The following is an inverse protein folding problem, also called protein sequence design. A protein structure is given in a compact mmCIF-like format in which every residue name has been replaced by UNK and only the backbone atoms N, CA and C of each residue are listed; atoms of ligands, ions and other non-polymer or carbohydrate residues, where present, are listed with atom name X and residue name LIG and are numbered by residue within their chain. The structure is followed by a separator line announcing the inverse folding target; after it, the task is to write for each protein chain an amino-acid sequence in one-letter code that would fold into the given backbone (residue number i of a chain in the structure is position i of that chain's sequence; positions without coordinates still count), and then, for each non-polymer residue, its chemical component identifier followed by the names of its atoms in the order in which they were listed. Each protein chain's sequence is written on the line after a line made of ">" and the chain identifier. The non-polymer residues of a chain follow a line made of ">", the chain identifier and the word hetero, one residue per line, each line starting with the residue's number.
data_IF_517329500514
#
_entry.id   IF_517329500514
#
_cell.length_a   1.000
_cell.length_b   1.000
_cell.length_c   1.000
_cell.angle_alpha   90.00
_cell.angle_beta   90.00
_cell.angle_gamma   90.00
#
_symmetry.space_group_name_H-M   'P 1'
#
loop_
_entity.id
_entity.type
_entity.pdbx_description
1 polymer ?
#
# COMPACT_ATOMS: atom_id res chain seq x y z
N UNK A 1 -11.85 27.45 -21.11
CA UNK A 1 -10.66 26.61 -21.04
C UNK A 1 -10.96 26.16 -19.90
N UNK A 2 -10.91 24.49 -19.73
CA UNK A 2 -11.01 24.08 -18.27
C UNK A 2 -10.01 23.07 -18.65
N UNK A 3 -8.47 23.48 -17.86
CA UNK A 3 -7.58 22.42 -17.83
C UNK A 3 -7.86 21.09 -16.98
N UNK A 4 -8.04 19.93 -17.86
CA UNK A 4 -8.39 18.53 -17.44
C UNK A 4 -6.83 18.27 -16.85
N UNK A 5 -6.53 18.61 -15.43
CA UNK A 5 -5.70 17.90 -14.84
C UNK A 5 -5.71 16.24 -15.32
N UNK A 6 -4.79 16.01 -16.16
CA UNK A 6 -5.01 14.22 -15.89
C UNK A 6 -4.90 14.04 -14.15
N UNK A 7 -5.91 13.28 -13.78
CA UNK A 7 -6.56 12.70 -12.57
C UNK A 7 -5.53 11.60 -12.61
N UNK A 8 -4.26 11.78 -12.43
CA UNK A 8 -3.41 11.02 -11.76
C UNK A 8 -3.85 10.37 -10.56
N UNK A 9 -4.17 8.93 -11.31
CA UNK A 9 -4.98 7.90 -10.20
C UNK A 9 -3.64 7.38 -9.30
N UNK A 10 -3.52 8.25 -8.01
CA UNK A 10 -2.49 7.30 -6.99
C UNK A 10 -2.49 6.02 -6.93
N UNK A 11 -1.25 5.68 -7.03
CA UNK A 11 -1.22 4.50 -7.28
C UNK A 11 -0.58 3.38 -5.96
N UNK A 12 -1.90 2.82 -5.55
CA UNK A 12 -1.49 2.10 -4.34
C UNK A 12 -1.41 0.48 -4.28
N UNK A 13 -0.39 0.38 -3.41
CA UNK A 13 0.35 -0.90 -2.61
C UNK A 13 -0.56 -1.74 -1.90
N UNK A 14 -1.06 -2.89 -1.39
CA UNK A 14 -1.61 -3.27 -0.28
C UNK A 14 -0.72 -4.09 0.19
N UNK A 15 0.22 -3.76 1.90
CA UNK A 15 0.39 -5.20 1.82
C UNK A 15 -0.07 -5.31 3.51
N UNK A 16 -1.07 -6.32 3.53
CA UNK A 16 -2.17 -6.70 4.68
C UNK A 16 -1.90 -7.89 4.95
N UNK A 17 -1.66 -8.47 5.60
CA UNK A 17 -1.81 -10.19 5.95
C UNK A 17 -3.10 -10.61 5.98
N UNK A 18 -4.09 -10.10 6.52
CA UNK A 18 -5.59 -10.19 6.96
C UNK A 18 -6.57 -9.77 5.15
N UNK A 19 -6.70 -11.17 4.79
CA UNK A 19 -7.52 -11.31 3.88
C UNK A 19 -8.89 -10.71 3.22
N UNK A 20 -9.42 -10.65 4.99
CA UNK A 20 -10.77 -10.00 4.32
C UNK A 20 -10.65 -8.14 4.05
N UNK A 21 -10.04 -7.88 5.23
CA UNK A 21 -9.09 -6.04 5.10
C UNK A 21 -8.58 -6.03 3.59
N UNK A 22 -8.21 -6.73 3.34
CA UNK A 22 -7.21 -6.51 2.01
C UNK A 22 -8.19 -6.36 1.29
N UNK A 23 -9.18 -7.47 1.02
CA UNK A 23 -10.34 -7.59 -0.66
C UNK A 23 -10.99 -6.53 -0.24
N UNK A 24 -11.43 -6.01 1.19
CA UNK A 24 -12.35 -4.96 1.37
C UNK A 24 -11.82 -3.28 1.45
N UNK A 25 -10.34 -3.54 1.08
CA UNK A 25 -10.07 -1.93 0.70
C UNK A 25 -9.58 -2.03 -1.00
N UNK A 26 -9.51 -3.48 -1.42
CA UNK A 26 -8.95 -3.11 -2.85
C UNK A 26 -10.34 -3.28 -3.54
N UNK A 27 -11.54 -3.65 -2.84
CA UNK A 27 -13.20 -2.98 -3.23
C UNK A 27 -13.55 -1.91 -3.07
N UNK A 28 -12.99 -1.23 -2.12
CA UNK A 28 -13.06 0.46 -1.99
C UNK A 28 -12.34 1.17 -2.78
N UNK A 29 -10.72 1.42 -2.43
CA UNK A 29 -10.36 1.45 -3.88
C UNK A 29 -10.51 1.84 -5.30
N UNK A 30 -10.72 0.49 -5.73
CA UNK A 30 -12.02 0.30 -6.91
C UNK A 30 -13.03 1.12 -7.11
N UNK A 31 -13.53 1.83 -6.49
CA UNK A 31 -14.44 2.29 -6.45
C UNK A 31 -14.31 4.04 -6.36
N UNK A 32 -13.17 4.29 -6.30
CA UNK A 32 -13.20 6.02 -5.79
C UNK A 32 -11.88 6.02 -7.42
N UNK A 33 -12.44 6.51 -7.98
CA UNK A 33 -11.75 6.94 -9.73
C UNK A 33 -10.25 7.58 -9.45
N UNK A 34 -9.87 8.01 -8.46
CA UNK A 34 -8.52 8.78 -7.80
C UNK A 34 -8.02 7.69 -7.19
N UNK A 35 -7.54 6.91 -7.29
CA UNK A 35 -7.15 5.39 -6.87
C UNK A 35 -6.89 4.23 -7.32
N UNK A 36 -5.83 3.86 -7.89
CA UNK A 36 -5.33 2.64 -8.47
C UNK A 36 -5.01 1.59 -7.68
N UNK A 37 -5.00 0.02 -7.72
CA UNK A 37 -4.67 -0.29 -6.69
C UNK A 37 -3.74 -1.31 -7.93
N UNK A 38 -2.35 -1.23 -7.41
CA UNK A 38 -1.53 -1.44 -8.35
C UNK A 38 -0.90 -2.93 -8.64
N UNK A 39 -1.19 -3.14 -6.81
CA UNK A 39 -0.62 -4.47 -6.03
C UNK A 39 -0.86 -4.76 -4.93
N UNK A 40 -1.13 -6.17 -4.24
CA UNK A 40 -1.33 -6.80 -3.53
C UNK A 40 -0.49 -7.84 -3.05
N UNK A 41 0.18 -7.90 -1.59
CA UNK A 41 0.59 -8.86 -1.18
C UNK A 41 0.92 -9.28 0.24
N UNK A 42 0.96 -10.45 0.97
CA UNK A 42 1.02 -10.51 2.18
C UNK A 42 2.21 -9.88 2.64
N UNK A 43 1.89 -9.57 3.98
CA UNK A 43 3.50 -8.95 4.72
C UNK A 43 4.86 -10.19 4.69
N UNK A 44 4.35 -11.76 4.86
CA UNK A 44 4.99 -12.77 5.41
C UNK A 44 5.97 -12.35 3.62
N UNK A 45 5.25 -12.08 2.51
CA UNK A 45 5.50 -12.95 0.99
C UNK A 45 6.17 -11.31 0.41
N UNK A 46 6.50 -10.59 0.98
CA UNK A 46 6.85 -9.49 0.19
C UNK A 46 8.46 -9.26 -0.46
N UNK A 47 7.89 -9.53 -1.45
CA UNK A 47 9.19 -9.01 -2.15
C UNK A 47 9.82 -7.67 -2.80
N UNK A 48 10.44 -7.24 -2.38
CA UNK A 48 10.41 -5.68 -2.08
C UNK A 48 10.52 -5.30 -3.82
N UNK A 49 11.38 -6.05 -4.90
CA UNK A 49 11.32 -5.82 -6.01
C UNK A 49 9.97 -5.97 -6.89
N UNK A 50 8.80 -6.00 -6.26
CA UNK A 50 7.77 -6.33 -6.80
C UNK A 50 7.04 -4.97 -6.47
N UNK A 51 7.16 -4.12 -5.11
CA UNK A 51 6.55 -2.74 -4.75
C UNK A 51 7.60 -1.82 -5.56
N UNK A 52 9.05 -2.10 -6.10
CA UNK A 52 9.52 -0.93 -6.66
C UNK A 52 9.13 -1.52 -8.31
N UNK A 53 8.71 -2.19 -8.65
CA UNK A 53 8.35 -2.81 -10.38
C UNK A 53 6.85 -1.98 -10.59
N UNK A 54 6.54 -2.46 -9.12
CA UNK A 54 4.93 -1.87 -9.43
C UNK A 54 4.73 -0.35 -9.54
N UNK A 55 5.67 0.93 -9.08
CA UNK A 55 5.85 2.17 -9.44
C UNK A 55 4.90 2.73 -8.57
N UNK A 56 4.61 2.13 -7.23
CA UNK A 56 3.27 2.70 -6.10
C UNK A 56 3.73 3.68 -5.79
N UNK A 57 3.07 4.71 -5.26
CA UNK A 57 3.20 5.83 -4.69
C UNK A 57 2.86 6.14 -3.19
N UNK A 58 1.77 5.17 -2.95
CA UNK A 58 1.28 4.99 -1.57
C UNK A 58 1.42 3.58 -1.04
N UNK A 59 2.27 2.87 0.05
CA UNK A 59 2.00 1.70 0.43
C UNK A 59 1.43 1.38 1.77
N UNK A 60 0.29 0.95 1.60
CA UNK A 60 -0.61 0.35 2.87
C UNK A 60 -0.40 -0.57 3.41
N UNK A 61 -0.06 -0.70 4.99
CA UNK A 61 0.02 -1.39 5.28
C UNK A 61 -0.63 -1.40 6.64
N UNK A 62 -1.13 -3.05 6.99
CA UNK A 62 -1.87 -2.96 8.56
C UNK A 62 -1.36 -4.27 8.98
N UNK A 63 -0.85 -3.98 10.47
CA UNK A 63 -0.41 -4.85 11.18
C UNK A 63 -0.95 -4.94 12.61
N UNK A 64 -0.65 -6.44 12.95
CA UNK A 64 -1.05 -6.36 14.31
C UNK A 64 -0.38 -6.09 15.07
N UNK A 65 0.97 -6.54 15.11
CA UNK A 65 2.11 -6.15 16.09
C UNK A 65 3.11 -5.09 15.20
N UNK A 66 4.34 -4.56 16.59
CA UNK A 66 4.44 -3.30 16.55
C UNK A 66 5.93 -2.92 15.43
N UNK A 67 6.37 -4.38 15.01
CA UNK A 67 7.09 -4.67 13.88
C UNK A 67 6.31 -4.75 12.55
N UNK A 68 5.50 -3.57 12.27
CA UNK A 68 4.92 -3.14 11.22
C UNK A 68 5.01 -3.87 9.23
N UNK A 69 6.56 -3.10 9.55
CA UNK A 69 7.34 -3.30 8.38
C UNK A 69 8.59 -4.45 8.43
N UNK A 70 7.75 -5.32 7.14
CA UNK A 70 9.13 -6.17 7.04
C UNK A 70 10.78 -5.60 7.18
N UNK A 71 11.33 -6.09 7.75
CA UNK A 71 13.03 -5.86 7.79
C UNK A 71 13.32 -5.09 6.30
N UNK A 72 12.99 -5.99 5.16
CA UNK A 72 13.16 -6.07 3.46
C UNK A 72 12.82 -4.84 3.53
N UNK A 73 11.55 -3.94 3.61
CA UNK A 73 11.42 -2.48 3.37
C UNK A 73 12.41 -1.46 4.41
N UNK A 74 13.52 -0.86 3.98
CA UNK A 74 14.01 -0.65 4.38
C UNK A 74 13.72 1.21 4.72
N UNK A 75 13.66 2.05 5.11
CA UNK A 75 13.53 3.44 5.28
C UNK A 75 14.32 4.15 3.99
N UNK A 76 15.68 3.46 3.53
CA UNK A 76 16.29 4.16 2.26
C UNK A 76 15.14 3.52 0.96
N UNK A 77 14.39 2.32 0.99
CA UNK A 77 13.56 1.98 0.25
C UNK A 77 12.73 2.84 -0.10
N UNK A 78 11.93 3.08 0.93
CA UNK A 78 11.00 4.20 0.81
C UNK A 78 11.75 6.01 0.58
N UNK A 79 12.72 6.33 1.27
CA UNK A 79 13.35 7.60 1.01
C UNK A 79 13.69 7.30 -0.88
N UNK A 80 14.40 6.57 -1.28
CA UNK A 80 14.41 6.24 -2.78
C UNK A 80 12.99 6.59 -3.84
N UNK A 81 12.23 6.08 -3.14
CA UNK A 81 10.76 6.10 -4.01
C UNK A 81 10.00 6.86 -3.57
N UNK A 82 9.91 7.60 -3.15
CA UNK A 82 9.38 9.01 -2.65
C UNK A 82 7.65 8.51 -2.09
N UNK A 83 7.70 7.33 -1.57
CA UNK A 83 6.41 6.44 -1.33
C UNK A 83 6.23 6.84 -0.31
N UNK A 84 4.45 6.90 0.10
CA UNK A 84 4.07 7.48 1.06
C UNK A 84 3.44 6.46 2.32
N UNK A 85 3.69 5.98 2.63
CA UNK A 85 3.73 4.73 3.66
C UNK A 85 2.51 5.09 4.74
N UNK A 86 1.39 4.24 4.79
CA UNK A 86 0.26 4.05 5.19
C UNK A 86 0.09 3.30 6.48
N UNK A 87 0.51 3.21 7.55
CA UNK A 87 -0.05 2.08 8.90
C UNK A 87 -1.82 2.28 9.46
N UNK A 88 -2.04 1.07 8.83
CA UNK A 88 -3.32 0.71 9.62
C UNK A 88 -3.21 0.23 10.72
N UNK A 89 -3.11 0.80 12.41
CA UNK A 89 -3.17 -0.08 13.82
C UNK A 89 -4.62 -0.76 13.75
N UNK A 90 -4.08 -1.78 13.94
CA UNK A 90 -4.80 -2.80 14.06
C UNK A 90 -4.85 -3.16 15.87
N UNK A 91 -6.09 -3.02 16.89
CA UNK A 91 -6.06 -3.43 17.97
C UNK A 91 -6.11 -5.28 17.84
N UNK A 92 -4.52 -5.65 18.51
CA UNK A 92 -5.04 -7.38 18.76
C UNK A 92 -6.21 -6.98 19.70
N UNK A 93 -7.10 -7.70 19.23
CA UNK A 93 -8.46 -8.33 20.25
C UNK A 93 -7.91 -8.86 21.38
N UNK A 94 -7.53 -8.56 22.80
CA UNK A 94 -7.32 -9.13 24.11
C UNK A 94 -7.67 -10.20 24.16
#
# INVERSE_FOLDING_TARGET
>A
MGSTVPSESIRVFLLIENRLLREALVRLFRKRSDLTVVGQSWQADLNVQQVLDSNCDVLVVASFQTNCLPTSITLECIGQLSLKVVLIGMDCDE
#
